data_IF_239450900533
#
_entry.id   IF_239450900533
#
_cell.length_a   1.000
_cell.length_b   1.000
_cell.length_c   1.000
_cell.angle_alpha   90.00
_cell.angle_beta   90.00
_cell.angle_gamma   90.00
#
_symmetry.space_group_name_H-M   'P 1'
#
loop_
_entity.id
_entity.type
_entity.pdbx_description
1 polymer ?
#
# COMPACT_ATOMS: atom_id res chain seq x y z
N UNK A 1 10.57 -1.18 -28.87
CA UNK A 1 9.16 -1.15 -29.29
C UNK A 1 8.69 -2.86 -28.31
N UNK A 2 8.14 -1.79 -27.16
CA UNK A 2 7.76 -3.47 -26.59
C UNK A 2 6.27 -3.40 -27.15
N UNK A 3 5.59 -4.78 -27.09
CA UNK A 3 4.60 -5.02 -27.46
C UNK A 3 3.63 -5.82 -26.27
N UNK A 4 2.96 -4.50 -25.76
CA UNK A 4 2.50 -4.88 -24.19
C UNK A 4 1.19 -6.20 -24.79
N UNK A 5 0.99 -7.38 -24.43
CA UNK A 5 0.51 -8.41 -24.70
C UNK A 5 -0.90 -7.78 -23.67
N UNK A 6 -2.51 -7.55 -24.34
CA UNK A 6 -3.10 -7.61 -23.35
C UNK A 6 -3.95 -8.34 -23.14
N UNK A 7 -3.56 -9.03 -21.98
CA UNK A 7 -4.36 -9.74 -21.25
C UNK A 7 -5.11 -8.94 -20.65
N UNK A 8 -6.33 -8.73 -20.60
CA UNK A 8 -7.38 -8.09 -19.91
C UNK A 8 -8.30 -9.27 -19.55
N UNK A 9 -7.68 -9.61 -18.46
CA UNK A 9 -8.75 -10.80 -17.51
C UNK A 9 -10.21 -9.95 -17.71
N UNK A 10 -10.91 -10.86 -17.71
CA UNK A 10 -12.70 -10.31 -17.67
C UNK A 10 -13.33 -9.88 -16.32
N UNK A 11 -13.35 -8.52 -16.44
CA UNK A 11 -13.40 -7.92 -15.32
C UNK A 11 -14.60 -8.88 -14.37
N UNK A 12 -15.16 -9.09 -14.48
CA UNK A 12 -16.49 -9.74 -14.16
C UNK A 12 -16.28 -10.94 -13.60
N UNK A 13 -14.65 -11.74 -14.59
CA UNK A 13 -14.32 -13.07 -13.99
C UNK A 13 -13.52 -12.96 -12.55
N UNK A 14 -12.75 -12.12 -12.45
CA UNK A 14 -11.91 -11.70 -11.23
C UNK A 14 -12.71 -10.95 -10.78
N UNK A 15 -13.76 -10.33 -10.49
CA UNK A 15 -14.96 -10.22 -9.33
C UNK A 15 -15.71 -11.37 -9.04
N UNK A 16 -15.98 -12.02 -10.13
CA UNK A 16 -16.62 -13.20 -9.78
C UNK A 16 -16.11 -14.42 -8.84
N UNK A 17 -14.87 -14.48 -9.41
CA UNK A 17 -14.13 -15.62 -8.19
C UNK A 17 -13.16 -15.14 -7.06
N UNK A 18 -13.04 -13.59 -7.10
CA UNK A 18 -13.50 -13.14 -5.84
C UNK A 18 -14.22 -13.19 -4.41
N UNK A 19 -15.62 -13.04 -5.18
CA UNK A 19 -16.53 -13.20 -3.84
C UNK A 19 -16.48 -14.62 -3.31
N UNK A 20 -16.05 -16.02 -4.39
CA UNK A 20 -15.40 -17.24 -3.84
C UNK A 20 -14.47 -17.21 -2.95
N UNK A 21 -13.16 -16.68 -3.40
CA UNK A 21 -12.02 -16.31 -2.17
C UNK A 21 -12.39 -15.90 -1.09
N UNK A 22 -13.71 -14.79 -0.98
CA UNK A 22 -13.72 -13.71 0.32
C UNK A 22 -14.46 -14.86 1.36
N UNK A 23 -15.34 -15.24 0.70
CA UNK A 23 -16.44 -16.59 1.72
C UNK A 23 -15.31 -17.50 1.79
N UNK A 24 -14.76 -17.58 1.47
CA UNK A 24 -13.52 -18.60 1.96
C UNK A 24 -12.68 -18.27 3.55
N UNK A 25 -12.47 -17.21 3.12
CA UNK A 25 -11.49 -16.51 4.21
C UNK A 25 -12.16 -16.92 5.58
N UNK A 26 -11.31 -17.56 6.11
CA UNK A 26 -11.69 -18.11 7.74
C UNK A 26 -12.56 -16.67 8.51
N UNK A 27 -13.23 -16.74 9.34
CA UNK A 27 -13.59 -16.01 10.50
C UNK A 27 -12.20 -16.25 11.41
N UNK A 28 -11.81 -15.10 12.26
CA UNK A 28 -10.65 -14.86 12.93
C UNK A 28 -10.81 -15.77 13.90
N UNK A 29 -11.78 -16.90 14.68
CA UNK A 29 -12.08 -17.29 15.72
C UNK A 29 -11.12 -18.74 15.42
N UNK A 30 -10.59 -19.20 14.05
CA UNK A 30 -9.77 -20.29 14.00
C UNK A 30 -8.14 -19.88 13.59
N UNK A 31 -7.66 -19.04 13.43
CA UNK A 31 -6.32 -18.72 13.12
C UNK A 31 -5.35 -18.49 14.01
N UNK A 32 -5.97 -17.70 15.33
CA UNK A 32 -5.08 -17.11 16.27
C UNK A 32 -4.49 -18.31 17.22
N UNK A 33 -4.36 -19.54 17.05
CA UNK A 33 -3.85 -20.33 17.63
C UNK A 33 -2.49 -21.31 17.23
N UNK A 34 -1.62 -20.11 16.41
CA UNK A 34 -0.16 -20.18 16.06
C UNK A 34 0.35 -19.31 16.77
N UNK A 35 1.13 -19.99 18.65
CA UNK A 35 1.89 -19.46 19.38
C UNK A 35 2.79 -18.95 19.05
N UNK A 36 3.25 -19.43 17.96
CA UNK A 36 4.59 -18.57 17.72
C UNK A 36 4.72 -17.59 17.54
N UNK A 37 3.56 -16.39 16.86
CA UNK A 37 4.05 -14.94 16.99
C UNK A 37 3.79 -14.21 18.05
N UNK A 38 3.05 -14.46 19.01
CA UNK A 38 2.65 -14.05 20.63
C UNK A 38 4.11 -13.99 21.38
N UNK A 39 4.99 -15.09 21.58
CA UNK A 39 6.08 -15.17 22.24
C UNK A 39 7.11 -14.61 22.02
N UNK A 40 7.65 -14.70 20.68
CA UNK A 40 8.36 -13.54 20.10
C UNK A 40 8.78 -12.26 20.31
N UNK A 41 7.36 -11.59 20.02
CA UNK A 41 7.26 -10.00 20.36
C UNK A 41 6.90 -9.39 21.87
N UNK A 42 6.96 -10.66 22.69
CA UNK A 42 6.69 -10.97 23.90
C UNK A 42 8.14 -10.42 25.06
N UNK A 43 8.83 -11.20 23.78
CA UNK A 43 10.31 -11.55 24.05
C UNK A 43 11.27 -10.03 23.34
N UNK A 44 10.85 -9.12 22.90
CA UNK A 44 11.33 -8.23 22.32
C UNK A 44 11.79 -7.37 23.35
N UNK A 45 12.80 -7.13 23.95
CA UNK A 45 13.88 -6.05 24.91
C UNK A 45 13.33 -4.99 25.53
N UNK A 46 11.83 -4.42 25.03
CA UNK A 46 11.47 -3.68 25.41
C UNK A 46 12.09 -1.89 25.21
N UNK A 47 13.05 -1.90 23.90
CA UNK A 47 13.46 -0.66 23.29
C UNK A 47 12.81 -0.12 22.45
N UNK A 48 11.60 -0.88 21.95
CA UNK A 48 10.45 -0.32 20.90
C UNK A 48 9.10 -0.46 21.75
N UNK A 49 8.79 0.81 22.48
CA UNK A 49 7.85 0.99 22.99
C UNK A 49 6.55 0.63 22.39
N UNK A 50 5.67 -0.74 22.75
CA UNK A 50 4.58 -1.45 22.23
C UNK A 50 3.15 -0.69 23.05
N UNK A 51 2.48 0.32 21.99
CA UNK A 51 1.05 0.81 22.87
C UNK A 51 0.00 -0.09 22.10
N UNK A 52 -0.66 -0.09 22.77
CA UNK A 52 -2.16 -1.13 22.70
C UNK A 52 -3.53 -0.45 21.94
N UNK A 53 -2.98 1.15 21.86
CA UNK A 53 -4.13 2.26 21.40
C UNK A 53 -3.76 3.55 20.66
N UNK A 54 -3.69 3.02 19.05
CA UNK A 54 -3.12 4.29 18.35
C UNK A 54 -4.72 5.02 18.36
N UNK A 55 -4.86 6.48 18.51
CA UNK A 55 -5.58 7.00 17.73
C UNK A 55 -4.74 7.85 16.70
N UNK A 56 -5.26 7.11 15.37
CA UNK A 56 -5.45 7.60 14.06
C UNK A 56 -7.04 7.24 13.16
N UNK A 57 -7.12 8.34 12.25
CA UNK A 57 -8.02 7.85 11.32
C UNK A 57 -7.46 6.86 9.80
N UNK A 58 -6.89 5.94 10.65
CA UNK A 58 -6.50 4.91 9.26
C UNK A 58 -7.56 3.50 9.57
N UNK A 59 -7.32 2.95 8.41
CA UNK A 59 -8.33 1.46 8.60
C UNK A 59 -7.99 0.96 9.76
N UNK A 60 -8.86 0.57 11.32
CA UNK A 60 -8.71 0.37 12.20
C UNK A 60 -7.92 -1.15 11.64
N UNK A 61 -7.22 -1.83 12.77
CA UNK A 61 -6.43 -2.82 13.01
C UNK A 61 -7.57 -4.10 13.12
N UNK A 62 -8.48 -3.88 13.73
CA UNK A 62 -10.13 -4.35 13.06
C UNK A 62 -10.36 -4.69 11.87
N UNK A 63 -9.52 -4.06 11.01
CA UNK A 63 -9.87 -4.54 9.36
C UNK A 63 -8.81 -5.81 9.16
N UNK A 64 -7.98 -5.77 9.86
CA UNK A 64 -7.18 -7.40 9.99
C UNK A 64 -7.57 -8.39 10.90
N UNK A 65 -7.43 -8.02 11.68
CA UNK A 65 -8.29 -8.80 12.71
C UNK A 65 -9.45 -9.30 12.53
N UNK A 66 -10.69 -9.03 12.16
CA UNK A 66 -11.82 -9.72 11.21
C UNK A 66 -10.86 -11.34 10.47
N UNK A 67 -9.77 -10.43 9.38
CA UNK A 67 -9.84 -11.51 8.59
C UNK A 67 -8.40 -12.57 9.33
N UNK A 68 -8.23 -12.94 10.57
CA UNK A 68 -7.18 -13.29 11.28
C UNK A 68 -5.62 -12.91 10.96
N UNK A 69 -5.33 -11.70 10.84
CA UNK A 69 -4.19 -11.09 10.47
C UNK A 69 -3.68 -10.20 11.80
N UNK A 70 -2.64 -10.49 12.26
CA UNK A 70 -2.15 -9.69 12.90
C UNK A 70 -1.56 -8.46 12.43
N UNK A 71 -1.55 -6.94 12.66
CA UNK A 71 -1.07 -6.39 11.80
C UNK A 71 -0.27 -4.95 12.78
N UNK A 72 0.90 -4.59 12.48
CA UNK A 72 1.56 -3.62 13.34
C UNK A 72 2.01 -2.43 12.51
N UNK A 73 1.78 -1.58 13.26
CA UNK A 73 3.01 -0.12 12.77
C UNK A 73 4.64 0.31 13.31
N UNK A 74 4.53 0.55 12.52
CA UNK A 74 6.15 1.42 13.15
C UNK A 74 6.44 2.65 13.01
N UNK A 75 6.35 3.62 13.95
CA UNK A 75 5.80 5.10 13.73
C UNK A 75 7.07 5.70 14.82
N UNK A 76 7.69 7.08 14.62
CA UNK A 76 8.40 8.00 15.11
C UNK A 76 7.89 8.72 15.89
N UNK A 77 7.98 8.36 17.34
CA UNK A 77 7.28 9.56 18.38
C UNK A 77 8.14 9.96 19.81
N UNK A 78 8.51 11.32 19.36
CA UNK A 78 9.47 12.02 20.97
C UNK A 78 10.66 11.81 20.23
N UNK A 79 11.01 11.37 19.09
CA UNK A 79 12.71 10.48 19.23
C UNK A 79 12.69 8.92 19.98
N UNK A 80 11.69 8.74 19.46
CA UNK A 80 11.75 6.93 19.38
C UNK A 80 10.95 6.27 18.52
N UNK A 81 10.84 5.11 18.74
CA UNK A 81 10.67 4.24 17.67
C UNK A 81 9.72 3.28 18.32
N UNK A 82 8.31 4.02 17.99
CA UNK A 82 6.71 3.36 18.53
C UNK A 82 6.58 2.22 17.87
N UNK A 83 5.84 0.83 18.34
CA UNK A 83 4.83 0.07 17.46
C UNK A 83 3.61 -0.22 17.71
N UNK A 84 2.55 0.27 17.03
CA UNK A 84 1.22 0.26 17.75
C UNK A 84 1.12 -1.05 17.25
N UNK A 85 -0.70 -1.58 17.77
CA UNK A 85 -1.17 -2.53 16.90
C UNK A 85 -2.14 -1.53 16.18
N UNK A 86 -2.30 -2.31 14.48
CA UNK A 86 -2.47 -1.02 13.15
C UNK A 86 -1.81 -0.73 12.39
N UNK A 87 -2.59 -1.00 11.56
CA UNK A 87 -1.79 -0.29 9.70
C UNK A 87 -2.13 1.26 9.46
N UNK A 88 -1.03 1.64 9.17
CA UNK A 88 -1.39 3.09 9.11
C UNK A 88 -1.55 4.27 9.55
N UNK A 89 -1.21 4.11 11.15
CA UNK A 89 -1.78 5.33 11.83
C UNK A 89 -0.99 7.00 10.98
N UNK A 90 -2.05 7.61 10.70
CA UNK A 90 -1.35 8.86 10.46
C UNK A 90 -0.48 9.57 11.74
N UNK A 91 1.25 9.45 11.21
CA UNK A 91 1.56 10.06 12.22
C UNK A 91 1.19 11.45 12.26
N UNK A 92 0.94 11.69 13.11
CA UNK A 92 0.57 13.04 13.91
C UNK A 92 1.13 14.01 13.09
N UNK A 93 0.74 15.06 12.44
CA UNK A 93 0.98 16.52 11.98
C UNK A 93 1.91 17.08 12.80
N UNK A 94 2.12 16.75 14.19
CA UNK A 94 2.69 17.93 15.16
C UNK A 94 3.83 17.65 15.68
N UNK A 95 4.55 16.89 15.21
CA UNK A 95 6.38 16.19 15.54
C UNK A 95 6.86 16.67 14.59
N UNK A 96 7.47 17.37 14.00
CA UNK A 96 8.57 17.49 12.91
C UNK A 96 9.58 17.11 13.74
N UNK A 97 9.74 16.00 13.75
CA UNK A 97 10.80 14.80 14.26
C UNK A 97 12.07 15.15 13.46
N UNK A 98 13.24 16.01 14.17
CA UNK A 98 14.45 16.58 13.14
C UNK A 98 15.10 15.29 13.41
N UNK A 99 14.49 13.93 14.02
CA UNK A 99 15.74 12.87 14.13
C UNK A 99 15.84 12.12 12.68
N UNK A 100 17.04 11.55 12.91
CA UNK A 100 17.49 10.80 12.03
C UNK A 100 17.23 9.74 12.23
N UNK A 101 17.49 8.52 11.13
CA UNK A 101 17.72 7.20 11.80
C UNK A 101 19.16 6.75 12.48
N UNK A 102 19.98 7.28 12.42
CA UNK A 102 21.26 7.20 13.57
C UNK A 102 20.65 7.58 14.76
N UNK A 103 19.39 8.52 14.96
CA UNK A 103 19.34 9.15 16.63
C UNK A 103 18.65 7.80 17.21
N UNK A 104 18.02 6.83 16.16
CA UNK A 104 17.14 5.69 16.76
C UNK A 104 17.58 4.59 16.46
N UNK A 105 18.73 4.29 15.71
CA UNK A 105 19.54 2.97 16.30
C UNK A 105 20.43 2.74 17.25
N UNK A 106 20.38 1.77 17.94
CA UNK A 106 21.07 1.23 19.12
C UNK A 106 20.87 -0.62 18.50
N UNK A 107 22.08 -1.05 19.00
CA UNK A 107 22.40 -2.42 18.54
C UNK A 107 20.72 -3.36 19.19
N UNK A 108 20.59 -2.92 20.09
CA UNK A 108 19.30 -3.57 20.16
C UNK A 108 17.84 -3.40 19.76
N UNK A 109 17.63 -2.39 19.16
CA UNK A 109 16.82 -1.67 18.43
C UNK A 109 16.79 -2.51 17.01
N UNK A 110 17.72 -2.40 16.46
CA UNK A 110 18.43 -2.98 15.59
C UNK A 110 17.92 -4.64 15.18
N UNK A 111 18.50 -5.62 16.44
CA UNK A 111 18.03 -6.63 16.42
C UNK A 111 16.75 -6.89 16.94
N UNK A 112 15.96 -5.84 17.73
CA UNK A 112 14.72 -6.25 17.76
C UNK A 112 13.58 -6.01 16.40
N UNK A 113 13.86 -5.10 15.46
CA UNK A 113 13.29 -4.52 14.06
C UNK A 113 13.78 -6.11 13.56
N UNK A 114 15.04 -6.44 13.50
CA UNK A 114 15.44 -7.82 12.55
C UNK A 114 14.34 -9.15 13.00
N UNK A 115 14.04 -9.13 14.30
CA UNK A 115 12.83 -10.21 14.58
C UNK A 115 11.63 -10.05 13.92
N UNK A 116 11.36 -8.98 14.08
CA UNK A 116 10.29 -8.58 13.69
C UNK A 116 9.71 -8.69 11.94
N UNK A 117 10.75 -8.00 11.31
CA UNK A 117 11.15 -7.84 10.08
C UNK A 117 11.09 -9.36 9.34
N UNK A 118 11.63 -10.43 10.12
CA UNK A 118 11.73 -11.97 9.67
C UNK A 118 10.19 -12.46 10.11
N UNK A 119 9.65 -12.17 10.98
CA UNK A 119 8.10 -12.75 10.88
C UNK A 119 7.50 -11.50 9.92
N UNK A 120 7.50 -10.80 9.05
CA UNK A 120 6.68 -10.24 8.54
C UNK A 120 6.75 -10.65 7.30
N UNK A 121 5.61 -10.60 6.41
CA UNK A 121 5.55 -11.05 4.99
C UNK A 121 5.58 -9.35 4.34
N UNK A 122 4.60 -9.18 4.37
CA UNK A 122 3.83 -7.58 3.91
C UNK A 122 4.85 -6.43 5.23
N UNK A 123 5.17 -5.32 3.85
CA UNK A 123 5.91 -4.43 4.69
C UNK A 123 5.26 -3.01 3.78
N UNK A 124 4.09 -2.52 4.25
CA UNK A 124 3.50 -1.22 3.67
C UNK A 124 4.75 0.20 4.26
N UNK A 125 5.06 1.05 3.48
CA UNK A 125 5.51 2.16 3.31
C UNK A 125 4.92 3.39 2.77
N UNK A 126 4.37 4.42 3.80
CA UNK A 126 3.53 5.06 3.37
C UNK A 126 4.25 6.55 3.89
N UNK A 127 3.15 7.30 3.05
CA UNK A 127 3.45 9.33 3.47
C UNK A 127 4.21 9.96 3.31
N UNK A 128 5.60 9.52 2.86
CA UNK A 128 6.87 9.94 2.76
C UNK A 128 6.55 11.74 2.36
N UNK A 129 5.82 12.04 1.75
CA UNK A 129 5.74 13.29 1.60
C UNK A 129 5.60 14.19 2.79
N UNK A 130 4.88 13.50 3.52
CA UNK A 130 4.43 14.19 4.88
C UNK A 130 5.21 13.70 6.41
N UNK A 131 5.94 13.14 5.71
CA UNK A 131 7.42 12.28 7.10
C UNK A 131 8.40 12.95 6.58
N UNK A 132 8.64 14.06 7.65
CA UNK A 132 9.93 14.26 8.00
C UNK A 132 11.13 13.60 7.88
N UNK A 133 11.74 13.18 6.71
CA UNK A 133 13.31 12.29 6.71
C UNK A 133 12.88 10.89 6.60
N UNK A 134 11.49 10.78 6.32
CA UNK A 134 11.29 8.79 5.38
C UNK A 134 12.31 8.30 4.73
N UNK A 135 12.75 9.12 3.85
CA UNK A 135 14.06 8.67 3.30
C UNK A 135 15.16 8.22 3.89
N UNK A 136 15.78 8.74 5.22
CA UNK A 136 16.72 8.67 5.72
C UNK A 136 16.07 7.58 6.72
N UNK A 137 14.84 7.18 7.12
CA UNK A 137 14.84 6.19 7.89
C UNK A 137 14.15 4.75 7.09
N UNK A 138 13.38 4.82 5.79
CA UNK A 138 13.69 3.43 5.01
C UNK A 138 14.76 3.62 4.16
N UNK A 139 16.10 4.13 3.70
CA UNK A 139 16.73 3.60 3.76
C UNK A 139 17.92 3.02 5.59
N UNK A 140 17.71 3.29 6.60
CA UNK A 140 18.20 2.79 7.44
C UNK A 140 17.42 1.19 7.60
N UNK A 141 16.47 1.28 7.81
CA UNK A 141 15.54 0.36 7.61
C UNK A 141 16.28 -0.68 6.57
N UNK A 142 16.48 -0.26 5.41
CA UNK A 142 16.56 -1.57 4.78
C UNK A 142 18.03 -2.05 4.78
N UNK A 143 18.95 -0.81 5.14
CA UNK A 143 20.81 -0.87 5.43
C UNK A 143 20.72 -1.89 7.19
N UNK A 144 20.43 -1.47 7.71
CA UNK A 144 20.67 -2.20 8.90
C UNK A 144 19.81 -3.71 9.48
N UNK A 145 18.41 -3.25 8.63
CA UNK A 145 17.48 -4.31 8.70
C UNK A 145 17.25 -5.24 7.81
N UNK A 146 17.05 -5.35 7.07
CA UNK A 146 16.27 -5.91 5.93
C UNK A 146 17.27 -6.56 5.29
N UNK A 147 18.62 -5.60 4.96
CA UNK A 147 19.86 -6.15 3.75
C UNK A 147 20.40 -7.80 4.82
N UNK A 148 20.33 -7.73 6.28
CA UNK A 148 21.31 -8.64 7.16
C UNK A 148 20.54 -9.45 7.51
N UNK A 149 18.97 -9.26 7.41
CA UNK A 149 18.34 -10.72 7.64
C UNK A 149 18.71 -11.76 6.40
N UNK A 150 19.05 -11.14 5.15
CA UNK A 150 18.98 -11.78 4.11
C UNK A 150 17.89 -12.74 3.64
N UNK A 151 16.24 -12.21 4.22
CA UNK A 151 15.35 -12.60 3.41
C UNK A 151 14.78 -12.09 1.94
N UNK A 152 14.13 -12.49 1.25
CA UNK A 152 13.98 -12.24 0.19
C UNK A 152 12.09 -12.54 -1.34
N UNK A 153 11.45 -12.70 0.10
CA UNK A 153 10.17 -13.21 0.22
C UNK A 153 9.37 -11.80 0.78
N UNK A 154 9.81 -10.74 0.65
CA UNK A 154 9.24 -9.49 1.33
C UNK A 154 8.30 -9.18 0.12
N UNK A 155 6.81 -8.59 0.49
CA UNK A 155 6.27 -8.03 -0.44
C UNK A 155 6.10 -6.51 0.21
N UNK A 156 7.03 -5.63 -0.51
CA UNK A 156 6.67 -4.12 -0.69
C UNK A 156 6.35 -3.37 -0.49
N UNK A 157 5.16 -2.34 -0.17
CA UNK A 157 4.25 -1.76 -0.78
C UNK A 157 4.35 -0.21 -0.22
N UNK A 158 4.72 0.69 -1.22
CA UNK A 158 5.41 2.21 -1.69
C UNK A 158 4.19 3.14 -2.04
N UNK A 159 3.95 3.70 -1.20
CA UNK A 159 3.59 5.43 -1.24
C UNK A 159 3.78 6.33 -0.95
N UNK A 160 3.55 7.49 -1.46
CA UNK A 160 4.69 8.47 -1.37
C UNK A 160 4.20 9.73 -0.65
N UNK A 161 2.17 9.54 -1.18
CA UNK A 161 1.62 10.86 -1.29
C UNK A 161 2.29 12.09 -2.12
N UNK A 162 1.42 13.30 -1.88
CA UNK A 162 2.34 14.57 -3.07
C UNK A 162 3.67 14.63 -2.93
N UNK A 163 4.48 14.00 -4.21
CA UNK A 163 5.54 14.59 -4.63
C UNK A 163 5.87 15.77 -4.63
N UNK A 164 4.86 16.45 -5.11
CA UNK A 164 5.04 18.47 -4.85
C UNK A 164 5.28 19.22 -3.64
N UNK A 165 5.22 18.28 -2.24
CA UNK A 165 5.55 18.84 -1.01
C UNK A 165 6.72 18.52 -0.80
N UNK A 166 8.20 18.00 -1.66
CA UNK A 166 9.67 17.74 -1.55
C UNK A 166 10.45 18.22 -2.80
N UNK A 167 11.93 18.28 -2.28
CA UNK A 167 12.27 19.00 -3.46
C UNK A 167 12.96 17.84 -4.94
N UNK A 168 13.06 18.36 -5.80
CA UNK A 168 13.19 16.80 -7.02
C UNK A 168 14.45 16.35 -6.45
N UNK A 169 15.21 16.59 -6.07
CA UNK A 169 16.37 15.72 -5.67
C UNK A 169 15.58 14.72 -4.44
N UNK A 170 14.96 14.78 -3.55
CA UNK A 170 14.73 14.18 -2.81
C UNK A 170 13.95 13.34 -3.10
N UNK A 171 12.98 14.04 -4.67
CA UNK A 171 12.07 12.44 -5.37
C UNK A 171 13.38 11.64 -6.15
N UNK A 172 14.18 12.08 -6.07
CA UNK A 172 15.07 11.24 -7.10
C UNK A 172 15.68 10.46 -6.38
N UNK A 173 16.03 10.77 -4.83
CA UNK A 173 16.39 10.10 -3.92
C UNK A 173 15.45 8.88 -3.28
N UNK A 174 13.92 9.30 -2.91
CA UNK A 174 13.26 7.86 -2.32
C UNK A 174 12.50 7.16 -3.61
N UNK A 175 12.93 7.29 -5.08
CA UNK A 175 12.83 6.59 -6.18
C UNK A 175 13.80 5.39 -6.05
N UNK A 176 15.41 5.95 -5.97
CA UNK A 176 16.68 5.15 -6.14
C UNK A 176 16.13 4.15 -4.99
N UNK A 177 16.03 4.85 -3.60
CA UNK A 177 15.90 3.73 -2.32
C UNK A 177 14.76 3.02 -2.75
N UNK A 178 13.52 3.10 -2.72
CA UNK A 178 12.51 2.22 -3.42
C UNK A 178 12.75 0.79 -4.67
N UNK A 179 13.24 1.27 -5.83
CA UNK A 179 14.38 0.41 -6.47
C UNK A 179 14.93 -0.34 -5.67
N UNK A 180 15.88 0.32 -4.79
CA UNK A 180 17.21 -0.54 -4.41
C UNK A 180 16.26 -2.01 -3.08
N UNK A 181 15.07 -1.55 -3.01
CA UNK A 181 14.09 -2.90 -1.76
C UNK A 181 13.41 -3.82 -3.03
N UNK A 182 13.99 -3.89 -3.99
CA UNK A 182 13.15 -5.13 -5.13
C UNK A 182 14.45 -5.82 -5.12
N UNK A 183 15.52 -6.06 -4.63
CA UNK A 183 16.61 -6.75 -4.09
C UNK A 183 16.26 -7.90 -3.27
N UNK A 184 15.43 -7.38 -2.52
CA UNK A 184 14.82 -8.29 -1.15
C UNK A 184 13.48 -8.52 -1.40
N UNK A 185 12.75 -8.28 -2.25
CA UNK A 185 11.11 -8.45 -2.35
C UNK A 185 10.60 -8.15 -4.03
N UNK A 186 9.19 -8.32 -3.65
CA UNK A 186 8.60 -7.76 -4.83
C UNK A 186 8.13 -6.16 -4.38
N UNK A 187 7.79 -5.49 -4.90
CA UNK A 187 8.33 -4.02 -4.77
C UNK A 187 6.71 -3.20 -5.67
N UNK A 188 5.72 -3.34 -4.95
CA UNK A 188 4.95 -2.76 -5.74
C UNK A 188 4.96 -0.80 -5.29
N UNK A 189 4.76 -0.09 -6.33
CA UNK A 189 4.79 1.21 -6.18
C UNK A 189 3.36 1.87 -6.32
N UNK A 190 2.49 2.09 -5.41
CA UNK A 190 1.39 2.83 -5.38
C UNK A 190 1.00 3.92 -5.49
N UNK A 191 0.20 4.61 -6.22
CA UNK A 191 -0.07 6.36 -6.45
C UNK A 191 -1.71 6.54 -6.81
N UNK A 192 -2.03 7.61 -6.63
CA UNK A 192 -3.07 7.96 -6.74
C UNK A 192 -3.29 8.83 -8.68
N UNK A 193 -3.94 8.83 -9.62
CA UNK A 193 -3.55 9.48 -10.34
C UNK A 193 -3.00 10.70 -10.44
N UNK A 194 -3.72 11.60 -9.43
CA UNK A 194 -3.08 12.77 -9.49
C UNK A 194 -1.74 12.82 -8.62
N UNK A 195 -1.24 12.06 -8.01
CA UNK A 195 -0.09 11.67 -7.46
C UNK A 195 1.02 11.08 -9.24
N UNK A 196 0.54 10.54 -9.61
CA UNK A 196 1.42 9.67 -10.65
C UNK A 196 1.28 11.16 -11.55
N UNK A 197 0.63 11.80 -11.83
CA UNK A 197 0.96 13.33 -12.97
C UNK A 197 1.28 14.02 -12.21
N UNK A 198 1.26 14.21 -10.97
CA UNK A 198 2.86 15.63 -10.28
C UNK A 198 3.81 14.72 -10.56
N UNK A 199 4.28 12.97 -10.35
CA UNK A 199 5.46 12.72 -10.02
C UNK A 199 6.21 12.59 -11.46
N UNK A 200 5.13 12.39 -12.65
CA UNK A 200 5.52 12.11 -14.28
C UNK A 200 6.36 13.73 -14.25
N UNK A 201 5.58 14.70 -14.20
CA UNK A 201 5.59 16.04 -14.37
C UNK A 201 6.79 16.51 -13.99
N UNK A 202 7.27 16.41 -12.27
CA UNK A 202 8.59 16.36 -11.75
C UNK A 202 9.89 15.59 -12.45
N UNK A 203 9.67 14.45 -12.66
CA UNK A 203 10.51 13.76 -13.56
C UNK A 203 10.62 14.31 -14.98
N UNK A 204 9.70 14.82 -15.42
CA UNK A 204 9.94 15.39 -16.70
C UNK A 204 10.21 17.08 -17.06
N UNK A 205 10.56 17.48 -15.95
CA UNK A 205 11.10 18.95 -15.63
C UNK A 205 9.82 19.81 -16.46
N UNK A 206 8.59 19.27 -16.20
CA UNK A 206 7.67 19.65 -16.42
C UNK A 206 6.62 20.74 -15.25
N UNK A 207 5.35 21.93 -15.16
CA UNK A 207 4.84 22.39 -14.60
C UNK A 207 3.78 21.30 -14.10
N UNK A 208 3.81 20.67 -12.59
CA UNK A 208 2.69 19.71 -12.05
C UNK A 208 1.52 20.27 -12.02
N UNK A 209 0.65 21.64 -11.67
CA UNK A 209 -0.30 22.21 -11.59
C UNK A 209 -0.81 22.57 -13.72
N UNK A 210 -0.46 22.34 -14.36
CA UNK A 210 -0.64 22.47 -15.76
C UNK A 210 -0.88 21.53 -16.20
N UNK A 211 0.07 20.35 -15.90
CA UNK A 211 0.01 19.08 -16.56
C UNK A 211 -1.75 17.74 -16.07
N UNK A 212 -2.07 18.84 -15.33
CA UNK A 212 -3.84 18.11 -15.62
C UNK A 212 -4.44 18.60 -16.53
N UNK A 213 -4.05 20.09 -17.52
CA UNK A 213 -5.44 20.25 -18.66
C UNK A 213 -5.48 19.03 -19.67
N UNK A 214 -6.85 18.79 -19.77
CA UNK A 214 -7.02 18.25 -21.07
C UNK A 214 -6.19 17.17 -21.68
N UNK A 215 -6.08 16.28 -20.99
CA UNK A 215 -5.08 15.16 -20.98
C UNK A 215 -5.75 13.80 -21.37
N UNK A 216 -5.16 13.35 -23.06
CA UNK A 216 -6.08 12.22 -23.69
C UNK A 216 -5.98 11.21 -22.88
N UNK A 217 -6.65 9.91 -22.68
CA UNK A 217 -6.59 8.86 -21.92
C UNK A 217 -5.34 7.90 -21.92
N UNK A 218 -5.20 7.60 -23.02
CA UNK A 218 -3.89 7.39 -23.97
C UNK A 218 -2.37 8.18 -23.85
N UNK A 219 -2.55 9.32 -23.57
CA UNK A 219 -1.30 10.38 -22.84
C UNK A 219 -0.97 10.20 -21.80
N UNK A 220 -2.41 9.77 -20.94
CA UNK A 220 -1.93 9.27 -19.48
C UNK A 220 -1.50 7.91 -19.00
N UNK A 221 -1.72 7.17 -19.95
CA UNK A 221 -1.46 5.77 -20.12
C UNK A 221 0.03 6.07 -20.11
N UNK A 222 0.49 6.65 -21.39
CA UNK A 222 1.79 6.73 -21.87
C UNK A 222 2.63 7.84 -20.72
N UNK A 223 2.08 8.29 -19.53
CA UNK A 223 2.69 9.11 -18.72
C UNK A 223 3.17 7.85 -17.77
N UNK A 224 2.32 7.06 -17.41
CA UNK A 224 2.31 6.09 -16.39
C UNK A 224 3.50 4.76 -16.79
N UNK A 225 3.37 4.75 -18.01
CA UNK A 225 4.29 3.85 -18.66
C UNK A 225 5.87 4.25 -18.33
N UNK A 226 6.01 5.88 -18.62
CA UNK A 226 7.01 6.29 -18.32
C UNK A 226 7.29 5.89 -16.57
N UNK A 227 6.60 6.14 -15.88
CA UNK A 227 7.05 6.41 -14.75
C UNK A 227 7.56 4.79 -14.17
N UNK A 228 6.81 3.49 -14.63
CA UNK A 228 6.82 2.70 -14.64
C UNK A 228 8.43 1.65 -15.03
N UNK A 229 8.46 2.90 -16.32
CA UNK A 229 9.77 2.17 -17.09
C UNK A 229 11.09 3.06 -16.41
N UNK A 230 11.04 4.01 -15.85
CA UNK A 230 12.13 4.48 -14.65
C UNK A 230 12.29 3.92 -13.74
N UNK A 231 11.26 2.92 -12.86
CA UNK A 231 11.65 2.33 -11.50
C UNK A 231 11.91 1.51 -11.88
N UNK A 232 12.64 0.44 -11.00
CA UNK A 232 12.79 -1.22 -11.12
C UNK A 232 12.28 -1.69 -10.15
N UNK A 233 10.78 -1.12 -9.62
CA UNK A 233 9.79 -2.42 -9.45
C UNK A 233 9.05 -3.23 -10.38
N UNK A 234 8.51 -4.34 -9.16
CA UNK A 234 7.38 -5.20 -10.25
C UNK A 234 6.64 -5.21 -10.70
N UNK A 235 5.64 -4.05 -9.58
CA UNK A 235 4.31 -3.54 -9.71
C UNK A 235 4.09 -1.77 -9.79
N UNK A 236 3.91 -1.27 -11.01
CA UNK A 236 3.25 0.00 -10.36
C UNK A 236 1.68 -0.11 -10.56
N UNK A 237 1.24 0.48 -9.64
CA UNK A 237 -0.38 0.64 -9.44
C UNK A 237 -0.87 1.95 -9.37
N UNK A 238 -1.99 2.52 -10.47
CA UNK A 238 -2.59 3.56 -10.21
C UNK A 238 -3.81 3.33 -10.12
N UNK A 239 -4.63 4.05 -8.99
CA UNK A 239 -5.86 4.07 -8.51
C UNK A 239 -6.46 5.26 -8.35
N UNK A 240 -7.90 5.36 -8.85
CA UNK A 240 -8.69 6.84 -8.26
C UNK A 240 -10.43 5.92 -8.14
N UNK A 241 -10.70 6.81 -7.64
CA UNK A 241 -12.25 6.57 -6.77
C UNK A 241 -12.55 5.22 -8.15
N UNK A 242 -12.77 5.55 -9.25
CA UNK A 242 -13.78 4.57 -10.47
C UNK A 242 -12.74 3.44 -10.97
N UNK A 243 -11.26 3.72 -10.76
CA UNK A 243 -10.52 2.67 -11.77
C UNK A 243 -9.06 2.12 -11.18
N UNK A 244 -9.05 1.01 -11.51
CA UNK A 244 -6.94 0.83 -10.88
C UNK A 244 -6.70 0.30 -12.15
N UNK A 245 -5.27 0.64 -12.20
CA UNK A 245 -4.23 0.09 -13.45
C UNK A 245 -3.15 -0.46 -12.35
N UNK A 246 -2.73 -1.66 -13.13
CA UNK A 246 -1.50 -2.36 -12.75
C UNK A 246 -0.41 -2.14 -14.07
N UNK A 247 0.46 -2.09 -13.73
CA UNK A 247 2.07 -2.00 -14.99
C UNK A 247 2.93 -2.79 -14.17
N UNK A 248 2.99 -3.89 -14.43
CA UNK A 248 4.32 -5.18 -14.96
C UNK A 248 5.20 -5.77 -16.10
N UNK A 249 6.23 -6.24 -15.98
CA UNK A 249 6.87 -6.24 -16.89
C UNK A 249 6.17 -7.33 -17.23
N UNK A 250 5.65 -8.08 -17.08
CA UNK A 250 4.47 -9.02 -18.04
C UNK A 250 3.08 -9.11 -18.37
N UNK A 251 1.73 -8.15 -17.43
CA UNK A 251 0.76 -7.93 -17.62
C UNK A 251 0.88 -6.37 -17.46
N UNK A 252 -0.61 -6.12 -18.01
CA UNK A 252 -1.10 -5.17 -17.66
C UNK A 252 -2.58 -5.05 -17.62
N UNK A 253 -3.05 -5.00 -16.51
CA UNK A 253 -4.62 -5.19 -16.16
C UNK A 253 -5.46 -3.51 -15.69
N UNK A 254 -6.56 -3.28 -16.33
CA UNK A 254 -7.58 -2.63 -15.77
C UNK A 254 -8.74 -2.87 -15.29
N UNK A 255 -8.79 -2.49 -14.46
CA UNK A 255 -10.64 -2.36 -13.65
C UNK A 255 -10.98 -1.10 -13.85
N UNK A 256 -12.61 -1.16 -13.63
CA UNK A 256 -13.15 0.13 -13.44
C UNK A 256 -14.55 0.07 -12.28
N UNK A 257 -15.11 0.48 -11.85
CA UNK A 257 -16.41 0.67 -11.22
C UNK A 257 -16.98 1.94 -11.63
N UNK A 258 -18.31 1.81 -11.45
CA UNK A 258 -19.41 2.90 -11.37
C UNK A 258 -19.39 3.93 -10.22
N UNK A 259 -18.94 5.14 -10.10
CA UNK A 259 -19.19 5.88 -9.00
C UNK A 259 -20.12 6.58 -9.53
N UNK A 260 -21.29 6.68 -8.44
CA UNK A 260 -22.46 7.65 -8.70
C UNK A 260 -22.59 8.55 -8.16
N UNK A 261 -21.25 8.73 -7.29
CA UNK A 261 -21.28 10.60 -6.81
C UNK A 261 -19.33 10.73 -6.67
N UNK A 262 -19.30 11.97 -7.33
CA UNK A 262 -17.97 12.25 -7.36
C UNK A 262 -16.65 12.18 -5.94
N UNK A 263 -16.72 11.50 -5.39
CA UNK A 263 -16.08 11.05 -4.04
C UNK A 263 -14.63 11.32 -4.89
N UNK A 264 -14.03 12.56 -4.28
CA UNK A 264 -12.37 12.77 -3.86
C UNK A 264 -11.72 12.12 -3.06
N UNK A 265 -10.77 11.00 -3.92
CA UNK A 265 -9.68 10.02 -3.24
C UNK A 265 -9.20 10.84 -2.01
N UNK A 266 -9.86 10.51 -0.51
CA UNK A 266 -9.01 11.12 0.23
C UNK A 266 -8.42 9.92 1.14
N UNK A 267 -7.10 10.25 2.06
CA UNK A 267 -6.31 9.82 2.94
C UNK A 267 -6.65 8.18 2.99
N UNK A 268 -8.19 8.75 4.05
CA UNK A 268 -8.81 7.01 4.47
C UNK A 268 -8.76 6.40 3.15
N UNK A 269 -9.24 6.37 1.88
CA UNK A 269 -9.83 5.82 0.79
C UNK A 269 -8.88 4.69 0.09
N UNK A 270 -7.36 6.00 0.20
CA UNK A 270 -6.02 5.40 -0.34
C UNK A 270 -5.51 4.06 0.57
N UNK A 271 -5.80 4.60 2.17
CA UNK A 271 -5.79 3.35 2.73
C UNK A 271 -5.99 2.01 3.02
N UNK A 272 -7.73 2.24 2.91
CA UNK A 272 -8.91 1.67 2.16
C UNK A 272 -8.08 0.54 1.50
N UNK A 273 -7.77 1.09 0.08
CA UNK A 273 -7.10 0.32 -1.19
C UNK A 273 -5.91 -0.70 -0.39
N UNK A 274 -4.85 0.52 -0.23
CA UNK A 274 -3.47 -0.31 0.11
C UNK A 274 -3.89 -1.49 1.39
N UNK A 275 -4.95 -1.62 2.29
CA UNK A 275 -5.41 -2.60 2.85
C UNK A 275 -5.97 -3.91 1.99
N UNK A 276 -7.23 -3.50 1.45
CA UNK A 276 -7.36 -4.54 1.02
C UNK A 276 -6.19 -5.23 -0.13
N UNK A 277 -5.28 -4.24 -0.58
CA UNK A 277 -4.36 -5.00 -1.82
C UNK A 277 -3.52 -5.55 -1.53
N UNK A 278 -3.19 -5.12 0.06
CA UNK A 278 -2.14 -5.89 1.00
C UNK A 278 -3.41 -7.37 1.84
N UNK A 279 -4.55 -6.98 1.91
CA UNK A 279 -5.21 -8.22 2.48
C UNK A 279 -4.89 -9.36 1.48
N UNK A 280 -5.30 -9.08 0.07
CA UNK A 280 -4.89 -10.09 -1.09
C UNK A 280 -3.70 -10.54 -1.33
N UNK A 281 -2.53 -10.03 -1.06
CA UNK A 281 -1.15 -10.72 -1.58
C UNK A 281 -0.95 -11.52 0.20
N UNK A 282 -1.63 -11.19 1.04
CA UNK A 282 -1.51 -12.38 2.48
C UNK A 282 -2.11 -13.27 2.13
N UNK A 283 -3.10 -13.21 1.58
CA UNK A 283 -4.08 -14.39 1.06
C UNK A 283 -3.11 -15.49 0.02
N UNK A 284 -2.25 -14.85 -1.00
CA UNK A 284 -1.42 -15.45 -1.78
C UNK A 284 -2.42 -15.11 -3.01
N UNK A 285 -3.37 -14.39 -3.42
CA UNK A 285 -4.09 -14.02 -4.39
C UNK A 285 -3.41 -13.94 -5.65
N UNK A 286 -3.83 -13.71 -6.70
CA UNK A 286 -2.77 -13.25 -7.76
C UNK A 286 -3.39 -11.88 -8.08
N UNK A 287 -2.43 -11.22 -8.56
CA UNK A 287 -2.15 -9.74 -8.66
C UNK A 287 -3.18 -9.02 -8.89
N UNK A 288 -4.48 -9.35 -10.30
CA UNK A 288 -5.61 -9.08 -10.20
C UNK A 288 -6.21 -8.68 -9.39
N UNK A 289 -6.75 -10.28 -8.56
CA UNK A 289 -7.93 -10.03 -7.79
C UNK A 289 -7.16 -9.21 -6.27
N UNK A 290 -6.10 -9.16 -6.24
CA UNK A 290 -5.19 -8.22 -4.95
C UNK A 290 -6.18 -6.68 -5.41
N UNK A 291 -5.61 -6.17 -6.47
CA UNK A 291 -6.55 -4.62 -7.23
C UNK A 291 -8.06 -4.88 -7.11
N UNK A 292 -8.66 -5.75 -7.16
CA UNK A 292 -9.85 -5.55 -7.20
C UNK A 292 -10.79 -5.67 -6.11
N UNK A 293 -9.70 -6.71 -5.04
CA UNK A 293 -9.78 -6.42 -3.28
C UNK A 293 -9.64 -5.18 -2.70
N UNK A 294 -8.62 -4.77 -3.19
CA UNK A 294 -8.07 -3.10 -2.63
C UNK A 294 -9.39 -2.08 -3.26
N UNK A 295 -9.84 -2.30 -4.62
CA UNK A 295 -10.93 -1.20 -5.07
C UNK A 295 -12.36 -1.88 -4.30
N UNK A 296 -12.62 -2.54 -3.81
CA UNK A 296 -13.70 -3.33 -3.08
C UNK A 296 -14.17 -2.85 -1.60
N UNK A 297 -12.44 -2.96 -1.09
CA UNK A 297 -12.69 -2.35 0.33
C UNK A 297 -12.47 -0.78 -0.09
N UNK A 298 -12.11 0.05 -0.67
CA UNK A 298 -12.03 1.15 -0.70
C UNK A 298 -13.56 1.24 -0.97
N UNK A 299 -14.39 0.56 -2.21
CA UNK A 299 -15.45 1.28 -2.85
C UNK A 299 -16.58 1.09 -1.33
N UNK A 300 -16.52 0.05 -0.52
CA UNK A 300 -17.09 -0.58 0.27
C UNK A 300 -17.30 0.50 1.84
N UNK A 301 -15.58 1.00 1.83
CA UNK A 301 -15.74 2.28 2.88
C UNK A 301 -16.18 3.45 2.41
N UNK A 302 -16.26 3.46 1.11
CA UNK A 302 -16.20 5.14 0.66
C UNK A 302 -18.23 5.02 0.45
N UNK A 303 -18.69 4.13 0.67
CA UNK A 303 -20.33 3.91 0.69
C UNK A 303 -20.83 3.95 2.11
N UNK A 304 -20.14 3.27 3.19
CA UNK A 304 -20.29 3.58 4.70
C UNK A 304 -19.73 4.07 5.18
N UNK A 305 -19.11 4.86 5.07
CA UNK A 305 -18.02 5.89 5.85
C UNK A 305 -17.23 4.67 6.81
N UNK A 306 -17.49 3.29 7.00
CA UNK A 306 -16.76 2.67 8.00
C UNK A 306 -16.50 1.50 7.32
N UNK A 307 -15.26 1.05 8.26
CA UNK A 307 -14.35 -0.32 7.61
C UNK A 307 -15.24 -1.54 7.39
N UNK A 308 -15.03 -2.25 6.24
CA UNK A 308 -16.16 -2.99 5.80
C UNK A 308 -15.95 -4.68 6.68
N UNK A 309 -16.92 -5.20 6.98
CA UNK A 309 -16.39 -6.27 7.11
C UNK A 309 -16.70 -7.41 5.95
N UNK A 310 -16.60 -8.25 6.18
CA UNK A 310 -16.83 -10.08 5.18
C UNK A 310 -17.74 -9.26 4.38
N UNK A 311 -19.24 -9.73 4.90
CA UNK A 311 -20.48 -9.53 4.62
C UNK A 311 -20.58 -8.31 3.56
N UNK A 312 -20.18 -6.62 4.09
CA UNK A 312 -20.17 -5.59 3.27
C UNK A 312 -19.40 -5.62 2.23
N UNK A 313 -18.26 -6.32 2.25
CA UNK A 313 -17.56 -6.73 0.90
C UNK A 313 -18.70 -7.57 -0.07
N UNK A 314 -19.31 -8.74 -0.02
CA UNK A 314 -19.62 -9.73 -0.61
C UNK A 314 -21.17 -8.51 -0.99
N UNK A 315 -21.22 -7.90 -0.20
CA UNK A 315 -22.48 -6.98 -1.08
C UNK A 315 -21.92 -6.44 -2.02
N UNK A 316 -21.30 -5.39 -1.41
CA UNK A 316 -20.50 -4.32 -2.11
C UNK A 316 -20.10 -4.98 -3.68
N UNK A 317 -19.18 -6.63 -3.60
CA UNK A 317 -19.15 -6.80 -4.87
C UNK A 317 -20.02 -7.16 -5.54
N UNK A 318 -21.48 -8.19 -5.12
CA UNK A 318 -22.68 -8.16 -6.12
C UNK A 318 -22.83 -7.27 -6.60
N UNK A 319 -22.76 -5.80 -5.94
CA UNK A 319 -23.51 -4.71 -6.57
C UNK A 319 -22.82 -4.12 -7.58
N UNK A 320 -21.57 -4.06 -7.33
CA UNK A 320 -20.38 -3.54 -8.66
C UNK A 320 -20.39 -4.98 -10.10
N UNK A 321 -20.65 -5.96 -9.64
CA UNK A 321 -20.89 -7.14 -11.02
C UNK A 321 -22.17 -6.99 -11.35
N UNK A 322 -23.09 -6.56 -10.74
CA UNK A 322 -24.52 -6.50 -11.74
C UNK A 322 -24.92 -5.01 -12.37
N UNK A 323 -23.77 -4.11 -11.74
CA UNK A 323 -23.67 -2.44 -12.33
C UNK A 323 -22.65 -3.06 -14.11
N UNK A 324 -21.47 -3.79 -13.84
CA UNK A 324 -21.06 -3.97 -15.33
C UNK A 324 -21.66 -4.96 -15.70
N UNK A 325 -22.06 -5.69 -15.66
CA UNK A 325 -23.08 -6.68 -16.09
C UNK A 325 -24.46 -5.80 -17.13
N UNK A 326 -24.97 -4.84 -16.21
CA UNK A 326 -25.65 -3.89 -17.15
C UNK A 326 -25.10 -2.50 -18.01
N UNK A 327 -23.94 -2.47 -18.18
CA UNK A 327 -23.05 -1.33 -18.59
C UNK A 327 -22.58 -2.32 -20.12
N UNK A 328 -22.81 -3.87 -19.69
CA UNK A 328 -22.21 -4.42 -21.15
C UNK A 328 -23.74 -4.68 -22.27
N UNK A 329 -24.76 -3.88 -22.09
CA UNK A 329 -25.95 -4.21 -23.00
C UNK A 329 -26.31 -3.01 -23.35
#
# INVERSE_FOLDING_TARGET
MYTIKKESGNAVEVLSDLIGMIQSFSDAENIFHNEIGNNEIQNLNHQVEVESQGVGQSIPPEFFERFGIRSLTLNTFEGRLKLSEGIFGNAERNSATQYKWHDFKTDAIIEDLKVLFRNCQIIPFANWSNVYRASDLWYGLLSDVIKPINKRDFDFIFYLGDPTKRLIFEVDEILDIISEFSLYGRVTFVLDEGEAIKLWALLNGKDPETSFLNIDPLALKNKYLSIFNTMNVEHLVIYSDDHAMLFSKQHHFEIARHVSNNVQVTNDLRDSFCAGYGLGLQRQLEISHCIALGMTVSGAYAESGTTPDKEALLSYLKKWIAEVDSSSI
#
